data_IF_523820025336
#
_entry.id   IF_523820025336
#
_cell.length_a   1.000
_cell.length_b   1.000
_cell.length_c   1.000
_cell.angle_alpha   90.00
_cell.angle_beta   90.00
_cell.angle_gamma   90.00
#
_symmetry.space_group_name_H-M   'P 1'
#
loop_
_entity.id
_entity.type
_entity.pdbx_description
1 polymer ?
#
# COMPACT_ATOMS: atom_id res chain seq x y z
N UNK A 1 -25.93 -27.45 42.76
CA UNK A 1 -24.37 -27.15 42.20
C UNK A 1 -24.24 -26.80 40.59
N UNK A 2 -25.11 -27.21 39.49
CA UNK A 2 -25.16 -27.00 38.21
C UNK A 2 -25.04 -25.23 38.25
N UNK A 3 -25.86 -24.26 38.83
CA UNK A 3 -26.10 -22.91 38.25
C UNK A 3 -24.53 -22.08 39.25
N UNK A 4 -23.59 -22.42 40.26
CA UNK A 4 -22.23 -22.12 40.40
C UNK A 4 -21.65 -22.49 39.05
N UNK A 5 -21.30 -23.60 38.77
CA UNK A 5 -20.36 -24.11 37.25
C UNK A 5 -20.67 -22.62 36.31
N UNK A 6 -22.20 -22.97 35.91
CA UNK A 6 -22.83 -22.22 34.54
C UNK A 6 -22.13 -20.09 35.24
N UNK A 7 -22.62 -20.08 36.54
CA UNK A 7 -21.80 -18.64 36.99
C UNK A 7 -20.59 -18.54 36.77
N UNK A 8 -19.92 -19.46 37.12
CA UNK A 8 -18.41 -19.41 37.01
C UNK A 8 -17.62 -19.59 35.71
N UNK A 9 -18.57 -20.42 34.94
CA UNK A 9 -17.82 -20.59 33.73
C UNK A 9 -18.52 -19.21 32.56
N UNK A 10 -19.38 -18.33 33.13
CA UNK A 10 -19.99 -17.05 32.44
C UNK A 10 -18.99 -15.77 33.07
N UNK A 11 -18.73 -16.13 34.29
CA UNK A 11 -17.71 -15.01 34.91
C UNK A 11 -15.79 -15.34 34.38
N UNK A 12 -15.92 -16.72 34.16
CA UNK A 12 -14.22 -16.93 33.93
C UNK A 12 -14.37 -16.34 31.95
N UNK A 13 -15.56 -16.80 31.26
CA UNK A 13 -15.42 -16.25 30.01
C UNK A 13 -15.41 -14.87 29.79
N UNK A 14 -16.15 -13.97 30.99
CA UNK A 14 -15.58 -12.61 31.12
C UNK A 14 -14.30 -11.86 31.39
N UNK A 15 -13.66 -12.57 31.68
CA UNK A 15 -12.15 -12.87 32.50
C UNK A 15 -11.15 -12.65 31.05
N UNK A 16 -11.84 -13.55 30.07
CA UNK A 16 -11.00 -13.78 28.90
C UNK A 16 -10.44 -12.66 28.12
N UNK A 17 -8.94 -12.32 28.29
CA UNK A 17 -8.67 -11.20 27.08
C UNK A 17 -8.69 -11.35 25.76
N UNK A 18 -9.59 -11.33 24.89
CA UNK A 18 -9.47 -11.40 23.69
C UNK A 18 -8.19 -10.54 22.89
N UNK A 19 -7.65 -11.43 22.06
CA UNK A 19 -6.04 -11.38 21.53
C UNK A 19 -6.75 -11.47 20.02
N UNK A 20 -5.90 -10.69 18.99
CA UNK A 20 -5.52 -10.67 17.97
C UNK A 20 -4.16 -10.86 17.67
N UNK A 21 -3.73 -11.69 16.76
CA UNK A 21 -2.18 -11.69 16.03
C UNK A 21 -2.34 -11.16 15.12
N UNK A 22 -1.30 -10.74 14.74
CA UNK A 22 -1.04 -10.21 12.86
C UNK A 22 0.22 -10.24 12.71
N UNK A 23 0.76 -11.09 11.68
CA UNK A 23 1.68 -10.98 11.01
C UNK A 23 2.03 -10.61 9.42
N UNK A 24 2.63 -9.22 9.40
CA UNK A 24 2.94 -9.09 8.14
C UNK A 24 3.29 -9.94 7.45
N UNK A 25 3.47 -10.46 6.09
CA UNK A 25 4.18 -11.61 5.34
C UNK A 25 5.42 -10.92 4.56
N UNK A 26 6.37 -11.91 4.10
CA UNK A 26 7.31 -11.25 3.28
C UNK A 26 6.94 -10.46 1.79
N UNK A 27 5.49 -10.67 1.09
CA UNK A 27 5.17 -9.92 0.53
C UNK A 27 4.49 -8.64 0.44
N UNK A 28 5.89 -7.57 0.43
CA UNK A 28 5.89 -6.22 0.16
C UNK A 28 6.15 -5.73 -0.96
N UNK A 29 4.75 -4.79 -1.78
CA UNK A 29 5.43 -4.33 -3.06
C UNK A 29 5.25 -3.00 -3.14
N UNK A 30 6.03 -2.12 -4.04
CA UNK A 30 6.16 -1.08 -4.05
C UNK A 30 5.39 -0.52 -5.77
N UNK A 31 4.53 0.67 -5.80
CA UNK A 31 4.29 0.75 -6.93
C UNK A 31 3.77 2.32 -7.25
N UNK A 32 4.27 2.92 -7.93
CA UNK A 32 3.52 4.70 -8.15
C UNK A 32 1.96 4.38 -8.39
N UNK A 33 0.70 5.20 -7.70
CA UNK A 33 0.04 5.11 -8.40
C UNK A 33 -0.59 6.31 -8.59
N UNK A 34 -1.96 6.80 -9.04
CA UNK A 34 -2.45 8.42 -8.84
C UNK A 34 -2.45 8.92 -7.52
N UNK A 35 -2.33 7.83 -6.74
CA UNK A 35 -2.43 8.59 -5.08
C UNK A 35 -1.24 8.87 -4.60
N UNK A 36 0.07 8.42 -5.50
CA UNK A 36 1.37 8.66 -5.19
C UNK A 36 2.05 7.34 -5.23
N UNK A 37 2.91 7.89 -4.19
CA UNK A 37 4.00 6.32 -3.67
C UNK A 37 3.36 5.27 -3.02
N UNK A 38 2.88 4.17 -3.06
CA UNK A 38 1.65 2.97 -2.98
C UNK A 38 3.01 1.89 -2.69
N UNK A 39 2.63 1.49 -0.96
CA UNK A 39 3.11 0.14 -1.31
C UNK A 39 1.82 -0.87 -0.27
N UNK A 40 2.46 -2.16 -1.35
CA UNK A 40 1.51 -3.00 -0.98
C UNK A 40 1.92 -3.82 0.14
N UNK A 41 0.70 -4.21 0.73
CA UNK A 41 1.60 -4.94 2.50
C UNK A 41 0.48 -6.18 2.56
N UNK A 42 1.04 -7.63 2.32
CA UNK A 42 0.09 -8.99 2.78
C UNK A 42 0.18 -9.05 4.08
N UNK A 43 -1.21 -9.01 5.37
CA UNK A 43 -0.83 -9.19 6.55
C UNK A 43 -2.13 -10.19 6.68
N UNK A 44 -1.46 -11.68 7.76
CA UNK A 44 -2.12 -12.54 8.06
C UNK A 44 -2.36 -12.31 9.53
N UNK A 45 -3.85 -12.64 9.39
CA UNK A 45 -4.82 -11.95 10.82
C UNK A 45 -4.98 -13.03 11.65
N UNK A 46 -4.97 -13.25 12.95
CA UNK A 46 -5.95 -14.38 13.41
C UNK A 46 -6.47 -14.16 15.24
N UNK A 47 -7.79 -14.02 14.74
CA UNK A 47 -8.17 -13.69 16.22
C UNK A 47 -8.25 -15.24 16.96
N UNK A 48 -8.07 -15.35 18.64
CA UNK A 48 -7.59 -16.09 19.13
C UNK A 48 -8.89 -17.10 19.80
N UNK A 49 -9.69 -16.00 20.63
CA UNK A 49 -10.59 -16.32 21.69
C UNK A 49 -11.86 -15.91 21.38
N UNK A 50 -11.98 -14.82 20.66
CA UNK A 50 -13.36 -13.97 20.11
C UNK A 50 -13.16 -13.26 18.48
N UNK A 51 -14.13 -13.41 18.04
CA UNK A 51 -14.37 -12.45 16.77
C UNK A 51 -13.78 -11.11 17.22
N UNK A 52 -13.17 -10.59 16.34
CA UNK A 52 -12.44 -9.45 16.31
C UNK A 52 -13.23 -8.26 15.26
N UNK A 53 -13.05 -7.00 15.50
CA UNK A 53 -13.41 -6.18 14.64
C UNK A 53 -12.66 -5.12 14.61
N UNK A 54 -11.95 -5.08 13.35
CA UNK A 54 -10.92 -3.95 12.83
C UNK A 54 -12.01 -2.70 13.28
N UNK A 55 -11.13 -2.09 13.71
CA UNK A 55 -11.68 -0.46 13.41
C UNK A 55 -10.84 0.50 12.89
N UNK A 56 -9.25 0.33 13.37
CA UNK A 56 -8.67 1.54 12.79
C UNK A 56 -7.12 0.42 12.19
N UNK A 57 -6.63 1.50 11.71
CA UNK A 57 -5.02 0.35 10.78
C UNK A 57 -4.53 1.10 10.10
N UNK A 58 -3.67 1.57 11.18
CA UNK A 58 -2.41 3.20 11.08
C UNK A 58 -0.57 2.16 10.88
N UNK A 59 -0.05 2.61 9.99
CA UNK A 59 1.21 2.24 9.31
C UNK A 59 2.34 3.39 9.40
N UNK A 60 3.53 2.71 9.48
CA UNK A 60 4.57 4.01 9.76
C UNK A 60 5.76 2.87 8.89
N UNK A 61 6.42 3.50 8.20
CA UNK A 61 7.49 3.68 7.42
C UNK A 61 9.10 4.31 7.58
N UNK A 62 9.42 3.54 8.70
CA UNK A 62 11.08 4.18 8.54
C UNK A 62 12.04 3.71 8.09
N UNK A 63 12.95 5.02 7.74
CA UNK A 63 14.47 4.34 6.64
C UNK A 63 15.75 4.77 8.12
N UNK A 64 15.91 2.99 7.98
CA UNK A 64 16.95 2.40 8.79
C UNK A 64 18.25 2.87 8.49
N UNK A 65 19.46 3.04 9.55
CA UNK A 65 20.54 3.41 8.60
C UNK A 65 21.06 5.23 9.29
N UNK A 66 21.80 5.51 8.31
CA UNK A 66 22.75 6.39 8.82
C UNK A 66 21.58 7.80 8.31
N UNK A 67 21.05 8.12 7.64
CA UNK A 67 19.66 9.07 7.34
C UNK A 67 18.46 8.22 7.78
N UNK A 68 18.08 8.60 9.27
CA UNK A 68 16.62 8.29 9.80
C UNK A 68 15.52 9.35 9.08
N UNK A 69 14.65 8.69 8.51
CA UNK A 69 13.46 8.84 7.37
C UNK A 69 11.94 8.34 7.78
N UNK A 70 11.00 9.40 8.66
CA UNK A 70 10.19 8.79 8.85
C UNK A 70 8.78 9.13 8.00
N UNK A 71 8.17 8.12 7.47
CA UNK A 71 7.01 8.18 6.51
C UNK A 71 5.83 7.83 7.15
N UNK A 72 4.92 8.71 7.15
CA UNK A 72 3.64 8.36 8.07
C UNK A 72 2.62 7.54 6.57
N UNK A 73 1.95 6.85 6.75
CA UNK A 73 1.48 6.21 5.72
C UNK A 73 -0.05 6.07 5.77
N UNK A 74 -0.95 6.44 4.59
CA UNK A 74 -2.64 6.46 4.96
C UNK A 74 -3.29 4.82 4.34
N UNK A 75 -4.02 4.26 4.85
CA UNK A 75 -4.52 3.37 4.67
C UNK A 75 -5.21 3.56 3.21
N UNK A 76 -5.31 3.56 2.23
CA UNK A 76 -6.30 3.92 1.12
C UNK A 76 -7.30 2.99 0.48
N UNK A 77 -7.08 1.60 0.30
CA UNK A 77 -7.57 0.28 0.79
C UNK A 77 -7.34 -0.66 1.50
N UNK A 78 -8.50 -1.74 1.92
CA UNK A 78 -8.07 -2.69 2.58
C UNK A 78 -8.68 -3.94 2.01
N UNK A 79 -8.34 -5.40 2.22
CA UNK A 79 -9.22 -6.10 2.20
C UNK A 79 -8.88 -7.45 1.59
N UNK A 80 -9.86 -8.67 1.03
CA UNK A 80 -9.03 -9.80 0.38
C UNK A 80 -8.11 -9.67 -0.79
N UNK A 81 -6.76 -11.02 -0.91
CA UNK A 81 -6.26 -11.22 -2.19
C UNK A 81 -7.28 -11.49 -3.07
N UNK A 82 -6.81 -11.49 -4.24
CA UNK A 82 -8.05 -11.79 -5.57
C UNK A 82 -7.40 -13.10 -5.33
N UNK A 83 -8.51 -14.15 -5.69
CA UNK A 83 -7.98 -15.45 -6.04
C UNK A 83 -9.12 -15.81 -7.42
N UNK A 84 -7.66 -16.17 -8.51
CA UNK A 84 -8.10 -17.28 -9.74
C UNK A 84 -7.22 -16.89 -10.79
N UNK A 85 -5.93 -16.87 -11.14
CA UNK A 85 -5.33 -17.56 -12.15
C UNK A 85 -4.61 -16.32 -13.11
N UNK A 86 -4.23 -14.82 -12.88
CA UNK A 86 -3.52 -14.23 -13.77
C UNK A 86 -2.15 -13.59 -13.02
N UNK A 87 -1.61 -14.09 -13.70
CA UNK A 87 -0.33 -13.80 -12.57
C UNK A 87 0.07 -12.47 -12.93
N UNK A 88 -0.29 -11.52 -13.87
CA UNK A 88 -0.23 -10.05 -14.43
C UNK A 88 -0.91 -9.06 -13.83
N UNK A 89 -2.28 -9.50 -13.38
CA UNK A 89 -3.58 -8.18 -13.47
C UNK A 89 -4.13 -8.23 -12.12
N UNK A 90 -3.93 -8.97 -11.14
CA UNK A 90 -4.57 -8.93 -9.79
C UNK A 90 -4.60 -8.12 -9.20
N UNK A 91 -5.79 -6.34 -9.66
CA UNK A 91 -5.74 -5.49 -8.99
C UNK A 91 -7.64 -5.67 -8.30
N UNK A 92 -7.78 -7.04 -7.51
CA UNK A 92 -9.33 -6.86 -7.12
C UNK A 92 -9.30 -6.72 -5.80
N UNK A 93 -9.21 -5.74 -4.92
CA UNK A 93 -9.42 -5.74 -4.22
C UNK A 93 -10.86 -6.14 -4.32
N UNK A 94 -11.69 -7.30 -2.91
CA UNK A 94 -13.33 -7.66 -2.91
C UNK A 94 -13.79 -7.09 -2.20
N UNK A 95 -13.18 -6.04 -1.14
CA UNK A 95 -13.60 -4.86 -0.65
C UNK A 95 -12.99 -3.73 -0.65
N UNK A 96 -13.84 -2.52 -0.38
CA UNK A 96 -14.00 -0.88 -0.57
C UNK A 96 -13.86 -0.45 1.34
N UNK A 97 -14.20 -1.94 2.26
CA UNK A 97 -14.51 -1.36 3.26
C UNK A 97 -12.89 -1.85 4.59
N UNK A 98 -12.81 -0.54 5.24
CA UNK A 98 -11.71 -0.80 6.11
C UNK A 98 -12.21 -1.10 7.36
N UNK A 99 -13.66 -2.42 7.32
CA UNK A 99 -14.50 -2.80 8.57
C UNK A 99 -13.84 -3.93 8.35
N UNK A 100 -13.89 -4.60 8.75
CA UNK A 100 -13.61 -6.17 9.09
C UNK A 100 -14.11 -7.26 10.22
N UNK A 101 -14.86 -8.19 10.02
CA UNK A 101 -14.86 -9.24 11.14
C UNK A 101 -14.08 -10.44 10.92
N UNK A 102 -13.23 -10.51 12.16
CA UNK A 102 -12.94 -11.68 11.91
C UNK A 102 -13.17 -12.93 12.44
N UNK A 103 -13.53 -14.14 12.20
CA UNK A 103 -13.90 -15.06 12.90
C UNK A 103 -12.71 -15.72 14.26
N UNK A 104 -13.02 -16.25 15.04
CA UNK A 104 -12.13 -17.04 16.19
C UNK A 104 -11.63 -18.13 15.68
N UNK A 105 -10.41 -18.46 15.44
CA UNK A 105 -9.58 -19.57 15.21
C UNK A 105 -9.58 -19.73 14.02
N UNK A 106 -9.97 -18.83 12.76
CA UNK A 106 -9.84 -18.60 11.52
C UNK A 106 -8.54 -17.63 11.26
N UNK A 107 -7.69 -18.14 10.18
CA UNK A 107 -6.05 -17.46 10.06
C UNK A 107 -6.92 -16.24 8.48
N UNK A 108 -7.22 -15.22 8.79
CA UNK A 108 -7.68 -14.21 7.09
C UNK A 108 -6.42 -13.44 6.47
N UNK A 109 -6.39 -13.63 5.15
CA UNK A 109 -5.38 -12.91 4.79
C UNK A 109 -5.97 -11.46 4.22
N UNK A 110 -5.05 -10.51 4.04
CA UNK A 110 -5.37 -9.32 4.02
C UNK A 110 -4.02 -8.41 2.97
N UNK A 111 -4.87 -7.75 2.29
CA UNK A 111 -3.85 -6.57 1.61
C UNK A 111 -4.51 -5.57 1.50
N UNK A 112 -3.42 -4.78 2.21
CA UNK A 112 -3.48 -3.06 2.72
C UNK A 112 -2.59 -2.55 1.15
N UNK A 113 -3.10 -1.11 0.60
CA UNK A 113 -3.02 -0.20 -0.11
C UNK A 113 -2.71 0.65 0.40
N UNK A 114 -1.51 1.15 0.72
CA UNK A 114 -0.95 2.12 1.53
C UNK A 114 -0.08 3.40 1.09
N UNK A 115 -0.57 4.56 0.65
CA UNK A 115 0.07 5.75 0.69
C UNK A 115 0.90 6.53 1.54
N UNK A 116 2.53 7.42 1.04
CA UNK A 116 3.11 8.07 2.17
C UNK A 116 2.12 9.59 2.10
N UNK A 117 1.77 9.82 3.26
CA UNK A 117 0.93 10.73 2.70
C UNK A 117 1.24 12.05 2.46
N UNK A 118 2.58 12.69 2.87
CA UNK A 118 3.69 13.91 3.17
C UNK A 118 3.02 14.37 1.90
N UNK A 119 3.40 14.09 0.45
CA UNK A 119 3.16 14.81 -0.71
C UNK A 119 1.79 14.01 -1.47
N UNK A 120 0.85 13.61 -0.94
CA UNK A 120 0.24 12.30 -1.73
C UNK A 120 -0.54 13.79 -2.64
N UNK A 121 -1.03 15.13 -1.81
CA UNK A 121 -1.95 15.79 -2.68
C UNK A 121 -0.62 16.78 -3.75
N UNK A 122 -0.08 16.72 -3.87
CA UNK A 122 1.07 17.56 -4.75
C UNK A 122 1.17 16.54 -5.90
N UNK A 123 1.06 15.01 -6.01
CA UNK A 123 1.36 14.07 -6.56
C UNK A 123 -0.03 13.97 -7.49
N UNK A 124 -1.05 13.91 -7.09
CA UNK A 124 -2.56 14.24 -7.24
C UNK A 124 -2.53 15.58 -8.13
N UNK A 125 -1.80 16.64 -7.64
CA UNK A 125 -2.10 17.81 -8.22
C UNK A 125 -0.88 17.34 -9.61
N UNK A 126 0.46 16.97 -9.72
CA UNK A 126 0.95 16.65 -11.02
C UNK A 126 0.47 16.12 -12.02
N UNK A 127 -0.42 14.75 -11.59
CA UNK A 127 -1.53 13.56 -12.20
C UNK A 127 -2.26 15.08 -13.12
N UNK A 128 -3.07 15.50 -12.39
CA UNK A 128 -3.92 16.39 -12.78
C UNK A 128 -3.56 17.40 -13.95
N UNK A 129 -2.23 18.13 -14.16
CA UNK A 129 -1.67 19.21 -14.49
C UNK A 129 -1.42 17.81 -15.58
N UNK A 130 -0.99 16.47 -16.10
CA UNK A 130 -0.35 16.21 -16.49
C UNK A 130 -1.69 15.03 -18.06
N UNK A 131 -2.96 15.04 -16.68
CA UNK A 131 -4.08 14.71 -17.67
C UNK A 131 -4.07 16.08 -18.66
N UNK A 132 -4.52 17.16 -17.77
CA UNK A 132 -4.68 18.82 -18.86
C UNK A 132 -3.91 18.23 -19.60
N UNK A 133 -2.82 18.38 -19.52
CA UNK A 133 -1.53 18.39 -20.86
C UNK A 133 -1.71 17.66 -21.89
N UNK A 134 -1.71 16.63 -21.33
CA UNK A 134 -1.65 15.04 -22.56
C UNK A 134 -3.08 15.55 -23.59
N UNK A 135 -4.33 16.00 -22.57
CA UNK A 135 -5.40 16.34 -23.60
C UNK A 135 -5.27 16.74 -24.31
N UNK A 136 -4.58 18.31 -24.38
CA UNK A 136 -4.50 19.53 -25.48
C UNK A 136 -3.41 18.57 -25.72
N UNK A 137 -2.38 17.76 -25.67
CA UNK A 137 -1.51 17.22 -27.01
C UNK A 137 -2.24 16.33 -28.05
N UNK A 138 -3.05 15.44 -27.11
CA UNK A 138 -3.54 14.41 -28.19
C UNK A 138 -5.07 15.36 -29.12
N UNK A 139 -5.55 16.34 -28.77
CA UNK A 139 -6.26 17.48 -29.62
C UNK A 139 -5.04 17.84 -30.79
N UNK A 140 -4.01 18.15 -30.79
CA UNK A 140 -2.94 18.96 -31.77
C UNK A 140 -2.50 17.44 -32.41
N UNK A 141 -2.01 16.26 -31.59
CA UNK A 141 -1.93 14.65 -32.45
C UNK A 141 -3.30 14.53 -33.18
N UNK A 142 -4.00 14.51 -33.20
CA UNK A 142 -5.22 13.97 -34.02
C UNK A 142 -5.39 15.56 -35.61
N UNK A 143 -4.84 16.36 -35.39
CA UNK A 143 -4.92 17.64 -36.17
C UNK A 143 -3.45 17.11 -37.12
N UNK A 144 -2.54 16.73 -36.36
CA UNK A 144 -0.94 16.66 -37.14
C UNK A 144 -0.91 15.41 -37.32
N UNK A 145 -1.64 14.14 -37.25
CA UNK A 145 -1.68 13.14 -37.80
C UNK A 145 -2.33 13.57 -39.33
N UNK A 146 -3.33 14.11 -39.59
CA UNK A 146 -3.79 14.37 -41.24
C UNK A 146 -2.76 15.71 -41.87
N UNK A 147 -1.98 16.11 -40.90
CA UNK A 147 -0.61 17.16 -41.38
C UNK A 147 0.20 16.80 -42.15
N UNK A 148 0.93 17.68 -42.58
CA UNK A 148 2.55 17.66 -42.42
C UNK A 148 3.15 16.86 -42.11
N UNK A 149 4.87 16.35 -42.46
CA UNK A 149 5.83 15.79 -42.20
C UNK A 149 5.84 16.85 -41.07
N UNK A 150 6.27 18.07 -41.03
CA UNK A 150 6.55 18.87 -40.24
C UNK A 150 5.26 18.97 -39.08
N UNK A 151 3.96 19.40 -38.98
CA UNK A 151 3.53 18.82 -38.00
C UNK A 151 3.22 17.64 -37.26
N UNK A 152 3.70 16.61 -38.00
CA UNK A 152 3.91 15.48 -36.92
C UNK A 152 5.33 15.36 -36.06
N UNK A 153 6.46 15.95 -36.75
CA UNK A 153 7.12 16.21 -35.76
C UNK A 153 7.51 16.94 -34.99
N UNK A 154 6.57 18.11 -34.68
CA UNK A 154 6.83 19.00 -34.17
C UNK A 154 5.94 18.87 -32.51
N UNK A 155 4.50 17.78 -33.03
CA UNK A 155 4.15 17.14 -32.31
C UNK A 155 4.68 15.74 -31.43
N UNK A 156 5.24 15.48 -31.60
CA UNK A 156 6.29 14.20 -31.43
C UNK A 156 7.60 14.74 -30.18
N UNK A 157 7.80 16.07 -30.66
CA UNK A 157 8.89 16.95 -29.78
C UNK A 157 8.39 17.30 -28.80
N UNK A 158 6.91 17.94 -29.18
CA UNK A 158 6.40 17.88 -27.71
C UNK A 158 5.63 16.97 -26.29
N UNK A 159 5.44 15.82 -27.19
CA UNK A 159 5.48 14.98 -26.50
C UNK A 159 5.89 14.10 -25.60
N UNK A 160 7.34 14.70 -26.12
CA UNK A 160 8.38 13.86 -25.54
C UNK A 160 9.16 15.25 -24.58
N UNK A 161 8.85 16.38 -24.72
CA UNK A 161 8.98 17.49 -23.98
C UNK A 161 8.44 17.44 -22.49
N UNK A 162 7.26 17.02 -22.97
CA UNK A 162 5.94 16.96 -22.24
C UNK A 162 6.56 15.52 -21.26
N UNK A 163 7.52 14.38 -22.02
CA UNK A 163 7.24 13.42 -20.89
C UNK A 163 8.24 13.25 -19.99
N UNK A 164 8.95 14.33 -20.44
CA UNK A 164 10.78 14.77 -19.40
C UNK A 164 10.52 15.39 -18.46
N UNK A 165 9.37 16.76 -18.83
CA UNK A 165 8.62 17.43 -17.81
C UNK A 165 7.95 17.05 -16.23
N UNK A 166 7.22 16.07 -17.46
CA UNK A 166 6.50 15.24 -16.02
C UNK A 166 7.29 14.19 -15.10
N UNK A 167 7.84 13.54 -15.67
CA UNK A 167 8.70 12.70 -15.37
C UNK A 167 9.49 12.93 -14.41
N UNK A 168 10.38 14.23 -14.67
CA UNK A 168 11.48 15.12 -13.63
C UNK A 168 10.49 15.76 -12.29
N UNK A 169 9.41 15.89 -12.45
CA UNK A 169 8.25 16.47 -11.86
C UNK A 169 7.74 15.66 -10.55
N UNK A 170 7.34 14.73 -11.08
CA UNK A 170 7.08 13.16 -9.87
C UNK A 170 8.17 12.48 -9.64
N UNK A 171 9.46 12.75 -10.30
CA UNK A 171 10.92 12.26 -9.58
C UNK A 171 11.38 13.12 -8.27
N UNK A 172 11.03 14.57 -8.27
CA UNK A 172 11.51 14.91 -7.66
C UNK A 172 10.75 14.96 -6.43
N UNK A 173 9.46 14.56 -6.16
CA UNK A 173 8.67 14.28 -4.80
C UNK A 173 8.40 13.19 -4.37
N UNK A 174 9.30 12.10 -5.50
CA UNK A 174 9.57 10.79 -4.94
C UNK A 174 10.43 10.54 -3.65
N UNK A 175 10.25 10.54 -2.67
CA UNK A 175 10.71 9.98 -1.40
C UNK A 175 11.87 8.55 -0.95
N UNK A 176 10.55 7.79 -1.77
CA UNK A 176 11.31 5.97 -1.45
C UNK A 176 12.37 6.00 -2.27
N UNK A 177 13.86 5.63 -1.51
CA UNK A 177 15.28 5.46 -2.55
C UNK A 177 15.44 3.75 -1.64
N UNK A 178 17.10 4.01 -1.98
CA UNK A 178 17.76 3.00 -1.49
C UNK A 178 17.91 2.77 -0.64
N UNK A 179 18.01 1.44 0.51
CA UNK A 179 17.82 1.80 2.23
C UNK A 179 17.05 0.59 2.58
N UNK A 180 17.11 0.43 3.76
CA UNK A 180 16.89 -0.57 4.55
C UNK A 180 16.04 0.10 5.16
N UNK A 181 14.67 -0.76 5.25
CA UNK A 181 13.39 0.30 6.05
C UNK A 181 12.65 -0.59 6.95
N UNK A 182 12.03 -0.08 7.72
CA UNK A 182 10.91 -0.94 8.60
C UNK A 182 9.89 -0.17 8.91
N UNK A 183 8.71 -1.33 8.16
CA UNK A 183 7.40 -0.84 8.15
C UNK A 183 6.70 -1.10 9.73
N UNK A 184 5.86 -0.57 10.51
CA UNK A 184 5.60 -0.91 11.44
C UNK A 184 4.14 -1.08 10.70
N UNK A 185 3.02 -1.73 11.08
CA UNK A 185 1.63 -1.98 11.08
C UNK A 185 0.74 -2.30 12.20
N UNK A 186 0.28 -1.17 12.77
CA UNK A 186 -0.98 -1.39 14.14
C UNK A 186 -2.21 -1.04 13.18
N UNK A 187 -2.51 -2.09 14.29
CA UNK A 187 -4.50 -2.64 14.03
C UNK A 187 -4.94 -2.17 15.59
N UNK A 188 -6.04 -1.60 15.07
CA UNK A 188 -6.84 -1.58 16.76
C UNK A 188 -7.86 -2.24 16.23
N UNK A 189 -8.61 -3.07 17.50
CA UNK A 189 -9.67 -3.55 17.28
C UNK A 189 -10.44 -4.08 18.42
N UNK A 190 -11.96 -4.35 18.21
CA UNK A 190 -12.96 -4.87 19.56
C UNK A 190 -13.33 -5.67 19.21
N UNK A 191 -13.97 -6.40 20.65
CA UNK A 191 -15.17 -7.32 20.19
C UNK A 191 -16.09 -7.58 19.84
N UNK A 192 -16.46 -8.33 19.13
CA UNK A 192 -17.90 -8.35 18.00
C UNK A 192 -19.41 -8.63 19.29
N UNK A 193 -18.89 -9.27 20.39
CA UNK A 193 -20.43 -9.94 20.79
C UNK A 193 -19.78 -10.09 22.83
N UNK A 194 -20.68 -9.84 23.30
CA UNK A 194 -20.79 -9.86 24.40
C UNK A 194 -21.24 -8.53 25.65
N UNK A 195 -22.43 -7.97 26.46
CA UNK A 195 -22.24 -6.49 26.92
C UNK A 195 -21.21 -6.20 27.50
N UNK A 196 -19.92 -6.26 27.50
CA UNK A 196 -18.97 -5.42 27.14
C UNK A 196 -18.18 -5.02 26.01
N UNK A 197 -19.45 -4.30 25.57
CA UNK A 197 -18.88 -3.50 24.40
C UNK A 197 -18.05 -2.46 25.13
N UNK A 198 -16.76 -1.96 24.42
CA UNK A 198 -16.00 -0.66 24.23
C UNK A 198 -14.26 -0.67 24.48
N UNK A 199 -13.70 -1.99 25.07
CA UNK A 199 -12.42 -2.14 24.85
C UNK A 199 -11.76 -1.71 23.50
N UNK A 200 -11.26 -0.89 23.55
CA UNK A 200 -10.32 -0.93 22.30
C UNK A 200 -9.13 -1.04 22.16
N UNK A 201 -8.18 -2.40 21.87
CA UNK A 201 -7.10 -2.77 21.82
C UNK A 201 -6.16 -3.31 20.60
N UNK A 202 -4.95 -3.00 21.02
CA UNK A 202 -4.20 -3.12 19.78
C UNK A 202 -3.24 -4.33 19.68
N UNK A 203 -2.99 -4.56 17.99
CA UNK A 203 -1.87 -5.32 17.79
C UNK A 203 -0.64 -4.91 17.36
N UNK A 204 0.38 -5.59 16.86
CA UNK A 204 1.16 -4.44 16.24
C UNK A 204 2.27 -5.31 15.32
N UNK A 205 2.67 -5.43 14.43
CA UNK A 205 3.54 -6.32 13.04
C UNK A 205 4.69 -5.22 12.77
N UNK A 206 5.55 -5.58 12.63
CA UNK A 206 6.44 -5.14 11.97
C UNK A 206 7.41 -6.26 10.83
N UNK A 207 7.60 -5.77 9.87
CA UNK A 207 8.13 -5.83 8.41
C UNK A 207 9.57 -4.85 8.24
N UNK A 208 10.89 -5.94 7.87
CA UNK A 208 11.92 -5.24 7.58
C UNK A 208 12.04 -5.29 6.03
N UNK A 209 11.84 -4.05 5.20
CA UNK A 209 12.04 -4.35 3.90
C UNK A 209 13.80 -3.83 3.45
N UNK A 210 14.11 -4.10 2.12
CA UNK A 210 15.37 -3.59 1.74
C UNK A 210 15.05 -3.48 0.11
N UNK A 211 15.38 -2.14 -0.41
CA UNK A 211 15.67 -1.71 -1.17
C UNK A 211 16.92 -1.73 -1.61
N UNK A 212 17.65 -2.15 -2.48
CA UNK A 212 18.47 -2.72 -3.33
C UNK A 212 18.71 -2.56 -4.29
N UNK A 213 19.47 -1.25 -5.31
CA UNK A 213 20.01 -0.79 -6.35
C UNK A 213 19.32 -0.52 -7.46
N UNK A 214 19.68 0.45 -8.06
CA UNK A 214 19.31 1.69 -8.70
C UNK A 214 18.09 1.98 -9.03
N UNK A 215 17.55 1.55 -7.74
CA UNK A 215 15.71 1.87 -7.58
C UNK A 215 15.13 3.06 -7.98
N UNK A 216 16.05 4.54 -7.97
CA UNK A 216 15.65 5.84 -8.59
C UNK A 216 15.46 5.60 -9.55
N UNK A 217 16.81 4.91 -10.45
CA UNK A 217 16.63 4.50 -11.93
C UNK A 217 15.62 4.29 -12.57
N UNK A 218 14.79 2.73 -11.79
CA UNK A 218 14.21 1.95 -12.21
C UNK A 218 13.08 3.22 -12.11
N UNK A 219 12.47 3.75 -11.48
CA UNK A 219 11.72 4.35 -10.53
C UNK A 219 11.80 5.64 -11.85
N UNK A 220 12.18 6.07 -12.39
CA UNK A 220 12.45 6.82 -13.46
C UNK A 220 12.21 6.51 -14.62
N UNK A 221 12.08 5.23 -15.07
CA UNK A 221 11.81 4.30 -16.47
C UNK A 221 10.39 4.22 -16.19
N UNK A 222 9.81 3.70 -15.12
CA UNK A 222 8.75 3.52 -15.06
C UNK A 222 7.92 4.31 -14.93
N UNK A 223 8.10 5.55 -14.42
CA UNK A 223 7.38 6.57 -14.72
C UNK A 223 7.14 7.28 -15.89
N UNK A 224 8.49 7.21 -16.48
CA UNK A 224 8.59 7.81 -18.20
C UNK A 224 7.68 7.23 -19.06
N UNK A 225 7.16 5.44 -18.60
CA UNK A 225 6.33 4.58 -19.30
C UNK A 225 4.84 5.14 -19.03
N UNK A 226 4.78 5.63 -17.88
CA UNK A 226 3.62 5.60 -17.00
C UNK A 226 3.27 6.75 -18.18
N UNK A 227 3.97 8.01 -18.08
CA UNK A 227 3.93 9.92 -18.55
C UNK A 227 3.21 9.17 -20.46
N UNK A 228 4.29 8.54 -21.09
CA UNK A 228 3.98 8.33 -22.66
C UNK A 228 2.77 7.37 -22.48
N UNK A 229 2.43 6.13 -22.12
CA UNK A 229 1.28 5.64 -22.08
C UNK A 229 0.10 6.47 -21.41
N UNK A 230 0.20 7.60 -20.87
CA UNK A 230 -1.45 8.34 -20.51
C UNK A 230 -1.24 9.09 -21.96
N UNK A 231 -0.47 9.57 -22.30
CA UNK A 231 -0.54 10.60 -23.64
C UNK A 231 -0.82 9.77 -24.04
N UNK A 232 -0.41 8.30 -24.94
CA UNK A 232 -0.31 7.51 -26.04
C UNK A 232 -2.10 7.09 -25.95
N UNK A 233 -2.75 6.68 -24.94
CA UNK A 233 -4.32 6.31 -24.59
C UNK A 233 -5.12 7.28 -24.94
N UNK A 234 -4.70 8.63 -25.00
CA UNK A 234 -5.89 9.91 -24.82
C UNK A 234 -5.55 10.28 -26.70
N UNK A 235 -4.38 10.21 -27.10
CA UNK A 235 -4.11 9.92 -28.80
C UNK A 235 -4.94 8.55 -29.48
N UNK A 236 -4.80 7.59 -28.78
CA UNK A 236 -5.39 6.31 -29.20
C UNK A 236 -6.50 5.82 -28.11
N UNK A 237 -7.55 5.89 -28.54
CA UNK A 237 -7.90 5.61 -27.32
C UNK A 237 -8.08 3.54 -26.75
N UNK A 238 -7.65 3.02 -27.24
CA UNK A 238 -7.53 1.13 -27.49
C UNK A 238 -6.46 0.93 -26.93
N UNK A 239 -5.50 2.07 -26.46
CA UNK A 239 -3.98 1.35 -25.93
C UNK A 239 -4.12 1.29 -24.12
N UNK A 240 -4.66 0.38 -23.73
CA UNK A 240 -3.95 0.34 -22.49
C UNK A 240 -3.08 1.38 -21.66
N UNK A 241 -3.23 1.66 -20.75
CA UNK A 241 -2.33 2.31 -19.42
C UNK A 241 -0.99 1.77 -18.57
N UNK A 242 -0.23 1.25 -19.03
CA UNK A 242 0.97 0.77 -18.32
C UNK A 242 1.48 1.25 -17.28
N UNK A 243 0.92 0.86 -16.15
CA UNK A 243 1.45 1.36 -15.33
C UNK A 243 2.85 0.30 -14.59
N UNK A 244 3.46 1.05 -13.69
CA UNK A 244 4.72 0.67 -13.71
C UNK A 244 4.34 -0.75 -13.07
N UNK A 245 5.09 -2.16 -13.48
CA UNK A 245 5.49 -3.52 -12.74
C UNK A 245 5.92 -3.04 -11.20
N UNK A 246 4.95 -3.80 -10.77
CA UNK A 246 5.85 -4.41 -9.16
C UNK A 246 7.54 -4.21 -9.10
N UNK A 247 7.71 -3.57 -7.95
CA UNK A 247 8.90 -4.02 -7.91
C UNK A 247 8.82 -4.53 -6.63
N UNK A 248 9.52 -5.89 -6.35
CA UNK A 248 8.91 -6.71 -5.35
C UNK A 248 10.49 -6.10 -4.65
N UNK A 249 10.16 -5.92 -2.80
CA UNK A 249 11.12 -5.82 -2.43
C UNK A 249 11.55 -6.98 -1.39
N UNK A 250 12.71 -6.41 -0.80
CA UNK A 250 13.23 -7.53 -0.67
C UNK A 250 13.28 -7.55 1.04
N UNK A 251 12.12 -8.71 1.81
CA UNK A 251 11.73 -8.66 3.36
C UNK A 251 12.06 -9.39 3.86
N UNK A 252 12.11 -9.24 4.99
CA UNK A 252 12.18 -10.48 6.33
C UNK A 252 11.52 -9.92 7.39
N UNK A 253 10.32 -10.72 7.63
CA UNK A 253 9.87 -10.80 8.66
C UNK A 253 10.35 -10.67 10.01
N UNK A 254 9.84 -9.82 11.15
CA UNK A 254 11.05 -10.01 12.49
C UNK A 254 9.52 -10.53 13.13
N UNK A 255 10.61 -11.66 13.18
CA UNK A 255 9.48 -12.58 14.83
C UNK A 255 9.06 -11.82 15.82
N UNK A 256 8.21 -11.71 16.67
CA UNK A 256 7.57 -10.93 17.52
C UNK A 256 8.38 -11.50 19.06
N UNK A 257 8.69 -12.89 19.14
CA UNK A 257 9.75 -14.02 19.36
C UNK A 257 11.07 -12.98 20.17
N UNK A 258 11.71 -12.57 18.85
CA UNK A 258 12.48 -12.31 19.24
C UNK A 258 12.93 -10.85 20.03
N UNK A 259 12.17 -10.04 20.32
CA UNK A 259 11.57 -8.71 21.34
C UNK A 259 11.82 -9.01 22.42
N UNK A 260 11.06 -10.23 22.95
CA UNK A 260 11.71 -10.99 24.58
C UNK A 260 12.64 -11.25 25.45
N UNK A 261 13.99 -11.24 23.99
CA UNK A 261 14.97 -11.56 24.70
C UNK A 261 16.30 -10.51 24.55
N UNK A 262 15.62 -9.57 24.13
CA UNK A 262 16.65 -7.95 24.25
C UNK A 262 16.13 -7.35 25.47
N UNK A 263 15.28 -7.50 26.07
CA UNK A 263 14.55 -7.02 26.77
C UNK A 263 14.62 -7.54 28.09
N UNK A 264 15.78 -8.17 28.45
CA UNK A 264 16.10 -8.39 29.86
C UNK A 264 17.41 -7.99 30.04
N UNK A 265 17.49 -6.99 31.04
CA UNK A 265 18.42 -6.28 31.74
C UNK A 265 18.98 -7.35 32.20
N UNK A 266 20.65 -7.11 32.21
CA UNK A 266 21.87 -7.68 33.31
C UNK A 266 20.89 -7.18 34.50
N UNK A 267 20.48 -8.29 35.59
CA UNK A 267 20.53 -7.90 36.64
C UNK A 267 20.00 -9.28 37.42
#
# INVERSE_FOLDING_TARGET
MLGFLKLREAWLAHRVKSRLSASATADCFYRLTDSGETLFVNLVVSPHERPAFVTEIRAHLCRTGVTKKDMPLDLVRYGEPADRGNPINDHYFFSASPIDILQTGTAARRVLMMVISEYRTEMEQIARELQARAFALAGEARVAMNGDEQARKDVVEKIEACATEYTSKYMNKIQFDDGDYELEVLLKFRDVEGHGARELRECKTKVCLSVKGDFRALMQQQIRRLVESVIARLVNKDLDVEYPMFAPLVTRTVDSSDMERHSRPYG
#
